data_IF_303651454082
#
_entry.id   IF_303651454082
#
_cell.length_a   1.000
_cell.length_b   1.000
_cell.length_c   1.000
_cell.angle_alpha   90.00
_cell.angle_beta   90.00
_cell.angle_gamma   90.00
#
_symmetry.space_group_name_H-M   'P 1'
#
loop_
_entity.id
_entity.type
_entity.pdbx_description
1 polymer ?
#
# COMPACT_ATOMS: atom_id res chain seq x y z
N UNK A 1 39.46 -45.45 24.45
CA UNK A 1 38.34 -45.78 22.99
C UNK A 1 39.44 -45.18 21.98
N UNK A 2 40.61 -45.70 21.97
CA UNK A 2 41.03 -45.95 20.64
C UNK A 2 41.16 -46.86 19.56
N UNK A 3 41.02 -48.40 20.49
CA UNK A 3 40.84 -49.61 20.41
C UNK A 3 39.98 -50.01 19.11
N UNK A 4 38.76 -50.02 19.74
CA UNK A 4 37.04 -49.24 19.40
C UNK A 4 37.30 -49.06 17.97
N UNK A 5 37.82 -47.52 18.16
CA UNK A 5 37.82 -46.92 16.61
C UNK A 5 38.32 -47.58 15.21
N UNK A 6 39.59 -48.50 15.91
CA UNK A 6 40.51 -49.23 14.68
C UNK A 6 40.01 -50.12 14.44
N UNK A 7 39.05 -50.78 15.36
CA UNK A 7 38.11 -52.25 15.15
C UNK A 7 37.06 -51.53 14.07
N UNK A 8 36.40 -50.56 14.04
CA UNK A 8 35.22 -49.66 13.50
C UNK A 8 35.68 -49.61 12.15
N UNK A 9 36.92 -48.53 12.12
CA UNK A 9 37.68 -48.19 10.60
C UNK A 9 38.19 -49.37 9.80
N UNK A 10 38.54 -50.56 10.13
CA UNK A 10 38.70 -52.00 9.71
C UNK A 10 37.73 -52.15 9.11
N UNK A 11 36.87 -52.47 10.06
CA UNK A 11 35.36 -53.26 9.82
C UNK A 11 35.11 -52.27 8.31
N UNK A 12 34.87 -50.86 8.20
CA UNK A 12 34.27 -49.97 7.25
C UNK A 12 35.12 -50.25 6.29
N UNK A 13 36.65 -50.46 6.18
CA UNK A 13 37.43 -50.41 5.30
C UNK A 13 37.39 -51.90 4.45
N UNK A 14 37.14 -52.68 5.01
CA UNK A 14 36.68 -54.06 4.75
C UNK A 14 35.17 -54.36 3.84
N UNK A 15 34.32 -54.04 4.13
CA UNK A 15 33.24 -53.52 3.61
C UNK A 15 32.66 -52.45 2.96
N UNK A 16 33.83 -51.80 2.05
CA UNK A 16 33.44 -50.63 1.35
C UNK A 16 32.53 -50.50 0.39
N UNK A 17 31.44 -51.52 -0.17
CA UNK A 17 30.49 -51.22 -1.16
C UNK A 17 29.19 -50.80 -0.14
N UNK A 18 29.44 -51.70 0.85
CA UNK A 18 27.90 -50.99 2.24
C UNK A 18 27.88 -49.74 2.77
N UNK A 19 29.13 -49.60 3.31
CA UNK A 19 29.35 -48.79 3.94
C UNK A 19 29.25 -47.18 3.21
N UNK A 20 29.85 -47.35 1.60
CA UNK A 20 29.46 -46.37 0.80
C UNK A 20 28.10 -45.99 0.51
N UNK A 21 26.96 -47.05 0.56
CA UNK A 21 26.24 -46.79 0.43
C UNK A 21 25.35 -46.07 1.39
N UNK A 22 25.40 -46.64 2.95
CA UNK A 22 25.11 -45.93 3.87
C UNK A 22 25.74 -44.72 4.00
N UNK A 23 26.94 -44.15 3.78
CA UNK A 23 27.28 -42.64 4.00
C UNK A 23 26.55 -41.84 2.98
N UNK A 24 26.25 -42.18 1.85
CA UNK A 24 25.12 -41.65 0.74
C UNK A 24 24.07 -41.40 0.67
N UNK A 25 23.55 -42.50 1.86
CA UNK A 25 21.98 -42.54 2.13
C UNK A 25 21.87 -41.09 2.88
N UNK A 26 22.96 -41.25 4.00
CA UNK A 26 22.99 -40.03 5.46
C UNK A 26 23.30 -38.77 4.78
N UNK A 27 24.09 -38.69 3.56
CA UNK A 27 24.47 -37.51 2.69
C UNK A 27 23.19 -37.03 1.91
N UNK A 28 22.44 -37.76 1.59
CA UNK A 28 21.08 -37.34 0.74
C UNK A 28 19.89 -37.39 1.87
N UNK A 29 20.11 -37.94 2.99
CA UNK A 29 18.95 -37.58 3.90
C UNK A 29 19.19 -36.42 4.40
N UNK A 30 20.51 -36.16 4.96
CA UNK A 30 20.91 -34.91 5.36
C UNK A 30 20.63 -33.44 4.63
N UNK A 31 21.05 -34.02 3.48
CA UNK A 31 20.93 -32.54 2.30
C UNK A 31 19.39 -32.45 1.62
N UNK A 32 18.73 -33.21 1.50
CA UNK A 32 17.23 -33.30 1.58
C UNK A 32 16.91 -33.06 2.50
N UNK A 33 17.08 -33.03 3.92
CA UNK A 33 16.50 -32.41 5.07
C UNK A 33 16.78 -30.84 5.07
N UNK A 34 17.80 -30.39 5.23
CA UNK A 34 18.30 -28.86 4.78
C UNK A 34 17.85 -28.48 3.71
N UNK A 35 17.66 -28.85 2.43
CA UNK A 35 16.79 -28.32 1.19
C UNK A 35 15.12 -27.96 1.90
N UNK A 36 14.83 -28.82 1.97
CA UNK A 36 13.15 -28.66 2.65
C UNK A 36 13.16 -27.55 3.72
N UNK A 37 13.92 -27.92 4.75
CA UNK A 37 14.03 -26.88 5.75
C UNK A 37 14.34 -24.76 4.97
N UNK A 38 15.29 -25.26 3.84
CA UNK A 38 15.59 -24.27 3.36
C UNK A 38 13.88 -23.25 2.37
N UNK A 39 13.50 -24.64 1.87
CA UNK A 39 12.73 -24.31 1.30
C UNK A 39 10.98 -23.44 1.98
N UNK A 40 10.74 -24.32 2.80
CA UNK A 40 9.78 -23.61 3.78
C UNK A 40 10.28 -22.73 4.27
N UNK A 41 11.50 -21.80 4.94
CA UNK A 41 11.46 -20.79 5.08
C UNK A 41 11.61 -19.62 3.80
N UNK A 42 11.72 -20.24 2.82
CA UNK A 42 11.65 -19.44 1.67
C UNK A 42 10.09 -18.62 1.24
N UNK A 43 9.67 -20.07 1.44
CA UNK A 43 8.13 -19.91 0.87
C UNK A 43 7.39 -19.17 2.08
N UNK A 44 8.07 -19.23 3.49
CA UNK A 44 7.25 -18.35 4.66
C UNK A 44 7.78 -16.62 4.21
N UNK A 45 8.95 -16.84 3.88
CA UNK A 45 9.55 -15.26 3.42
C UNK A 45 9.06 -14.78 2.26
N UNK A 46 8.53 -15.48 1.47
CA UNK A 46 7.84 -14.96 0.15
C UNK A 46 6.37 -14.56 0.37
N UNK A 47 5.49 -15.43 0.75
CA UNK A 47 4.39 -15.74 1.50
C UNK A 47 4.39 -13.96 2.09
N UNK A 48 4.70 -13.66 3.52
CA UNK A 48 5.17 -12.39 4.57
C UNK A 48 5.02 -10.99 3.22
N UNK A 49 6.70 -11.17 3.04
CA UNK A 49 6.82 -10.17 1.48
C UNK A 49 5.60 -10.12 0.51
N UNK A 50 5.08 -11.01 0.33
CA UNK A 50 3.67 -10.81 -0.91
C UNK A 50 2.71 -10.05 -0.19
N UNK A 51 2.47 -10.57 0.96
CA UNK A 51 1.27 -9.80 2.03
C UNK A 51 1.49 -8.52 2.41
N UNK A 52 2.94 -7.96 2.25
CA UNK A 52 3.30 -6.65 2.53
C UNK A 52 3.09 -5.74 1.54
N UNK A 53 3.27 -6.48 0.14
CA UNK A 53 3.28 -6.01 -1.05
C UNK A 53 2.16 -5.66 -1.49
N UNK A 54 1.62 -6.80 -0.96
CA UNK A 54 -0.33 -6.87 -1.72
C UNK A 54 -1.34 -5.78 -0.96
N UNK A 55 -1.21 -5.66 0.58
CA UNK A 55 -2.10 -5.07 1.54
C UNK A 55 -1.55 -4.37 2.37
N UNK A 56 0.23 -4.17 2.43
CA UNK A 56 0.45 -2.95 2.98
C UNK A 56 0.87 -4.13 4.51
N UNK A 57 1.40 -3.01 5.33
CA UNK A 57 2.21 -3.68 6.63
C UNK A 57 1.50 -2.16 7.57
N UNK A 58 -0.20 -3.15 7.77
CA UNK A 58 -1.08 -2.61 8.75
C UNK A 58 -1.51 -3.59 9.92
N UNK A 59 -2.08 -3.27 10.64
CA UNK A 59 -2.75 -4.37 11.29
C UNK A 59 -4.24 -3.66 12.05
N UNK A 60 -4.42 -2.61 11.81
CA UNK A 60 -5.82 -2.42 12.31
C UNK A 60 -6.42 -1.04 11.51
N UNK A 61 -7.65 -0.71 11.44
CA UNK A 61 -8.20 0.16 10.94
C UNK A 61 -9.28 0.66 11.53
N UNK A 62 -9.60 1.87 12.69
CA UNK A 62 -10.56 2.52 13.05
C UNK A 62 -11.41 3.36 12.08
N UNK A 63 -12.53 2.76 12.00
CA UNK A 63 -13.85 3.47 11.22
C UNK A 63 -14.77 4.22 11.98
N UNK A 64 -14.94 4.98 11.48
CA UNK A 64 -15.59 6.17 12.67
C UNK A 64 -14.97 7.78 12.16
N UNK A 65 -15.63 8.90 13.70
CA UNK A 65 -15.31 9.92 13.22
C UNK A 65 -13.52 9.89 14.67
N UNK A 66 -12.56 9.82 13.96
CA UNK A 66 -10.87 9.92 14.97
C UNK A 66 -10.71 12.00 14.87
N UNK A 67 -10.95 11.95 16.06
CA UNK A 67 -10.66 13.62 16.38
C UNK A 67 -8.83 13.67 16.59
N UNK A 68 -8.29 14.77 15.65
CA UNK A 68 -7.21 15.20 15.73
C UNK A 68 -6.20 14.96 17.11
N UNK A 69 -7.64 15.59 18.20
CA UNK A 69 -6.58 15.14 19.79
C UNK A 69 -6.71 13.92 20.67
N UNK A 70 -7.23 13.17 19.80
CA UNK A 70 -6.61 11.63 20.13
C UNK A 70 -5.85 10.83 19.88
N UNK A 71 -5.34 11.03 18.68
CA UNK A 71 -3.69 10.72 18.07
C UNK A 71 -2.84 10.45 19.10
N UNK A 72 -2.56 11.62 19.97
CA UNK A 72 -1.10 11.47 20.41
C UNK A 72 -2.24 9.86 21.74
N UNK A 73 -2.88 9.64 22.16
CA UNK A 73 -3.22 8.26 22.58
C UNK A 73 -3.14 7.36 21.96
N UNK A 74 -3.27 7.25 20.95
CA UNK A 74 -3.21 6.09 19.84
C UNK A 74 -1.35 6.06 19.27
N UNK A 75 -0.85 6.90 19.31
CA UNK A 75 1.02 7.26 19.10
C UNK A 75 1.19 6.52 20.53
N UNK A 76 1.31 6.79 21.35
CA UNK A 76 1.44 6.55 23.31
C UNK A 76 1.77 5.15 23.25
N UNK A 77 0.54 4.23 22.55
CA UNK A 77 0.69 2.60 23.00
C UNK A 77 1.47 1.82 22.07
N UNK A 78 2.26 1.14 23.55
CA UNK A 78 3.63 0.90 23.05
C UNK A 78 3.74 -0.36 22.18
N UNK A 79 2.58 -0.74 21.18
CA UNK A 79 2.35 -1.93 20.13
C UNK A 79 2.63 -1.10 18.96
N UNK A 80 2.13 0.53 18.99
CA UNK A 80 1.71 0.72 17.45
C UNK A 80 3.56 1.93 17.37
N UNK A 81 4.06 1.37 16.13
CA UNK A 81 5.10 2.21 15.93
C UNK A 81 4.54 3.36 14.67
N UNK A 82 3.88 3.40 13.91
CA UNK A 82 3.34 4.41 13.26
C UNK A 82 2.03 4.24 12.75
N UNK A 83 1.24 5.49 12.92
CA UNK A 83 0.01 6.18 12.54
C UNK A 83 -0.54 6.21 10.88
N UNK A 84 -1.14 5.75 10.24
CA UNK A 84 -1.33 5.92 9.15
C UNK A 84 -2.72 6.83 8.95
N UNK A 85 -2.85 7.80 8.57
CA UNK A 85 -3.96 9.13 8.49
C UNK A 85 -3.82 8.90 6.75
N UNK A 86 -5.48 8.55 6.66
CA UNK A 86 -5.99 8.77 5.32
C UNK A 86 -7.38 10.08 5.37
N UNK A 87 -7.51 10.89 4.63
CA UNK A 87 -8.96 11.65 4.44
C UNK A 87 -9.77 11.01 4.13
N UNK A 88 -10.76 11.94 3.87
CA UNK A 88 -12.19 11.70 2.89
C UNK A 88 -11.22 11.37 1.14
N UNK A 89 -12.65 10.81 0.68
CA UNK A 89 -12.89 10.88 -0.62
C UNK A 89 -13.24 12.61 -1.06
N UNK A 90 -13.09 13.17 -1.74
CA UNK A 90 -13.02 14.30 -2.16
C UNK A 90 -13.53 14.05 -3.68
N UNK A 91 -14.11 14.55 -4.55
CA UNK A 91 -14.68 14.96 -5.63
C UNK A 91 -14.21 15.80 -6.27
N UNK A 92 -13.46 15.93 -7.22
CA UNK A 92 -13.08 16.57 -8.64
C UNK A 92 -13.52 16.77 -9.60
N UNK A 93 -13.74 17.64 -10.11
CA UNK A 93 -14.58 17.74 -11.46
C UNK A 93 -13.56 17.87 -12.71
N UNK A 94 -14.35 17.34 -13.78
CA UNK A 94 -12.89 17.16 -15.16
C UNK A 94 -13.76 17.01 -16.42
N UNK A 95 -13.10 17.95 -16.98
CA UNK A 95 -13.93 18.59 -18.48
C UNK A 95 -13.04 17.19 -19.49
N UNK A 96 -13.42 15.70 -19.32
CA UNK A 96 -13.27 14.83 -19.85
C UNK A 96 -14.80 14.17 -20.89
N UNK A 97 -15.05 14.06 -22.52
CA UNK A 97 -15.58 13.06 -22.90
C UNK A 97 -15.91 11.35 -22.15
N UNK A 98 -15.35 11.14 -21.49
CA UNK A 98 -15.43 9.62 -20.92
C UNK A 98 -16.02 9.39 -19.56
N UNK A 99 -15.17 10.70 -18.41
CA UNK A 99 -15.54 10.92 -16.95
C UNK A 99 -15.46 12.00 -17.10
N UNK A 100 -16.75 12.11 -15.92
CA UNK A 100 -17.31 13.67 -15.15
C UNK A 100 -16.46 14.02 -14.20
N UNK A 101 -15.79 12.79 -13.34
CA UNK A 101 -15.39 13.32 -12.52
C UNK A 101 -14.35 11.85 -12.02
N UNK A 102 -12.99 12.51 -10.93
CA UNK A 102 -12.36 12.20 -10.31
C UNK A 102 -12.48 11.87 -9.01
N UNK A 103 -11.83 11.43 -8.18
CA UNK A 103 -11.80 10.62 -6.49
C UNK A 103 -10.79 11.61 -6.21
N UNK A 104 -9.97 12.20 -5.26
CA UNK A 104 -9.15 13.02 -4.78
C UNK A 104 -9.19 12.53 -3.57
N UNK A 105 -7.78 11.95 -3.22
CA UNK A 105 -7.70 11.05 -1.63
C UNK A 105 -6.45 11.81 -1.14
N UNK A 106 -6.20 12.43 0.09
CA UNK A 106 -4.88 12.71 0.69
C UNK A 106 -4.31 11.98 1.76
N UNK A 107 -3.28 11.73 2.04
CA UNK A 107 -2.53 10.54 2.98
C UNK A 107 -1.26 11.62 3.73
N UNK A 108 -1.03 10.54 4.80
CA UNK A 108 0.26 11.17 5.29
C UNK A 108 1.54 10.70 4.96
N UNK A 109 2.54 11.03 4.87
CA UNK A 109 3.81 10.17 5.01
C UNK A 109 4.01 9.01 5.07
N UNK A 110 3.28 8.37 6.24
CA UNK A 110 3.38 7.21 6.97
C UNK A 110 2.64 6.50 6.05
N UNK A 111 1.44 7.07 5.46
CA UNK A 111 0.60 6.03 4.85
C UNK A 111 1.52 5.46 3.65
N UNK A 112 1.95 6.24 2.78
CA UNK A 112 3.11 6.48 1.96
C UNK A 112 3.69 5.17 1.98
N UNK A 113 4.49 4.96 2.90
CA UNK A 113 5.66 4.52 3.69
C UNK A 113 5.10 2.85 3.64
N UNK A 114 3.81 2.81 3.99
CA UNK A 114 3.21 1.39 4.82
C UNK A 114 2.31 0.61 3.78
N UNK A 115 1.70 1.26 3.08
CA UNK A 115 0.54 1.09 2.45
C UNK A 115 1.17 0.68 0.70
N UNK A 116 0.51 -0.25 -0.11
CA UNK A 116 0.53 -0.93 -1.10
C UNK A 116 0.96 0.19 -2.25
N UNK A 117 -0.39 1.26 -2.25
CA UNK A 117 -0.39 2.56 -3.55
C UNK A 117 0.99 2.63 -4.37
N UNK A 118 1.91 2.56 -3.42
CA UNK A 118 3.52 3.21 -3.54
C UNK A 118 3.72 2.54 -4.35
N UNK A 119 3.55 1.08 -4.39
CA UNK A 119 4.01 -0.07 -5.64
C UNK A 119 3.58 0.14 -6.66
N UNK A 120 2.48 0.42 -6.95
CA UNK A 120 1.63 0.26 -8.00
C UNK A 120 2.22 2.06 -9.06
N UNK A 121 3.24 2.81 -8.51
CA UNK A 121 3.83 3.35 -8.75
C UNK A 121 4.42 3.50 -10.40
N UNK A 122 3.88 3.87 -11.13
CA UNK A 122 4.76 3.37 -12.75
C UNK A 122 6.34 4.40 -13.47
N UNK A 123 5.89 5.38 -12.86
CA UNK A 123 6.82 6.30 -13.12
C UNK A 123 6.69 7.62 -11.93
N UNK A 124 7.70 8.57 -11.81
CA UNK A 124 8.05 9.54 -10.77
C UNK A 124 8.32 8.91 -9.84
N UNK A 125 7.53 10.32 -8.74
CA UNK A 125 7.27 9.93 -7.33
C UNK A 125 6.59 9.93 -6.49
N UNK A 126 6.00 9.45 -5.16
CA UNK A 126 5.11 9.46 -4.03
C UNK A 126 5.22 11.10 -3.69
N UNK A 127 4.13 11.40 -3.54
CA UNK A 127 4.00 13.24 -3.23
C UNK A 127 4.84 13.50 -2.03
N UNK A 128 5.76 14.35 -1.88
CA UNK A 128 6.16 14.93 -0.40
C UNK A 128 5.36 15.99 0.01
N UNK A 129 4.35 17.16 -1.09
CA UNK A 129 4.01 18.21 -0.22
C UNK A 129 2.24 18.20 -0.76
N UNK A 130 1.64 19.05 -0.21
CA UNK A 130 0.16 18.88 -0.38
C UNK A 130 -0.07 19.62 -1.64
N UNK A 131 0.48 20.22 -2.40
CA UNK A 131 0.29 20.74 -3.43
C UNK A 131 0.66 19.89 -4.66
N UNK A 132 1.35 18.47 -4.33
CA UNK A 132 1.37 17.46 -5.53
C UNK A 132 0.54 16.48 -5.16
N UNK A 133 0.95 15.74 -6.19
CA UNK A 133 -0.66 14.68 -6.34
C UNK A 133 0.04 13.64 -7.58
N UNK A 134 -0.25 12.16 -7.12
CA UNK A 134 -0.21 10.88 -8.10
C UNK A 134 -1.41 11.31 -9.06
N UNK A 135 -1.37 10.95 -10.21
CA UNK A 135 -2.37 10.46 -10.72
C UNK A 135 -2.81 9.04 -11.66
N UNK A 136 -3.79 8.71 -11.46
CA UNK A 136 -3.41 7.20 -12.09
C UNK A 136 -3.67 7.23 -13.66
N UNK A 137 -3.16 6.21 -14.31
CA UNK A 137 -2.75 5.80 -15.62
C UNK A 137 -3.45 6.53 -16.80
N UNK A 138 -4.71 5.91 -16.10
CA UNK A 138 -5.85 6.39 -17.08
C UNK A 138 -6.56 7.55 -17.90
N UNK A 139 -5.75 8.49 -16.64
CA UNK A 139 -6.14 9.87 -16.76
C UNK A 139 -5.32 10.53 -17.93
N UNK A 140 -4.22 9.72 -18.15
CA UNK A 140 -3.17 10.21 -19.43
C UNK A 140 -3.53 9.61 -20.49
N UNK A 141 -4.34 8.67 -20.69
CA UNK A 141 -5.19 8.19 -21.59
C UNK A 141 -5.57 9.06 -22.37
N UNK A 142 -6.46 9.61 -22.06
CA UNK A 142 -6.96 10.77 -22.71
C UNK A 142 -6.70 12.42 -22.43
N UNK A 143 -5.64 12.41 -21.61
CA UNK A 143 -4.85 13.87 -22.02
C UNK A 143 -3.15 13.59 -22.31
N UNK A 144 -2.94 13.07 -23.19
CA UNK A 144 -1.58 12.76 -23.96
C UNK A 144 -0.46 13.91 -23.66
N UNK A 145 -1.53 15.14 -23.75
CA UNK A 145 -0.62 16.61 -23.28
C UNK A 145 0.04 16.50 -21.99
N UNK A 146 -0.26 15.93 -20.86
CA UNK A 146 -0.16 16.12 -19.46
C UNK A 146 0.87 15.01 -19.33
N UNK A 147 2.07 15.85 -18.54
CA UNK A 147 3.30 15.32 -18.22
C UNK A 147 3.33 15.49 -16.73
N UNK A 148 4.59 14.70 -16.08
CA UNK A 148 4.97 14.77 -14.67
C UNK A 148 6.10 15.91 -14.67
N UNK A 149 5.69 16.58 -13.99
CA UNK A 149 6.04 18.00 -13.48
C UNK A 149 4.74 19.14 -13.71
N UNK A 150 3.85 18.99 -14.84
CA UNK A 150 2.52 19.90 -14.69
C UNK A 150 1.79 20.14 -13.88
N UNK A 151 1.42 21.12 -13.82
CA UNK A 151 0.64 21.87 -13.24
C UNK A 151 -0.64 21.99 -13.34
N UNK A 152 -1.92 20.95 -13.08
CA UNK A 152 -3.10 21.07 -12.98
C UNK A 152 -4.34 21.95 -12.22
N UNK A 153 -5.38 22.60 -12.08
CA UNK A 153 -6.11 23.02 -11.49
C UNK A 153 -7.42 22.45 -11.80
N UNK A 154 -7.76 22.06 -10.17
CA UNK A 154 -8.89 20.99 -10.08
C UNK A 154 -10.21 21.67 -8.73
N UNK A 155 -10.98 22.21 -9.93
CA UNK A 155 -12.85 21.82 -9.25
C UNK A 155 -12.93 21.63 -8.31
N UNK A 156 -12.89 21.12 -6.94
CA UNK A 156 -13.34 20.32 -5.35
C UNK A 156 -14.35 21.04 -4.81
N UNK A 157 -15.59 19.65 -5.11
CA UNK A 157 -16.60 19.67 -4.58
C UNK A 157 -17.62 18.36 -4.54
N UNK A 158 -19.03 18.54 -4.28
CA UNK A 158 -19.92 17.47 -3.98
C UNK A 158 -20.46 17.07 -4.97
N UNK A 159 -21.10 15.63 -5.25
CA UNK A 159 -21.84 15.13 -5.97
C UNK A 159 -23.32 15.15 -5.31
N UNK A 160 -24.09 16.10 -5.89
CA UNK A 160 -25.50 15.97 -5.44
C UNK A 160 -26.64 15.73 -6.46
N UNK A 161 -27.21 14.44 -6.19
CA UNK A 161 -28.15 13.96 -7.11
C UNK A 161 -29.98 14.04 -6.21
N UNK A 162 -30.84 14.53 -6.88
CA UNK A 162 -32.03 14.58 -5.64
C UNK A 162 -31.90 15.05 -4.33
N UNK A 163 -30.89 15.92 -4.45
CA UNK A 163 -30.65 16.59 -3.20
C UNK A 163 -30.20 15.85 -1.73
N UNK A 164 -29.71 14.79 -2.43
CA UNK A 164 -28.78 13.75 -1.51
C UNK A 164 -27.10 14.16 -2.40
N UNK A 165 -26.20 14.01 -1.19
CA UNK A 165 -24.48 14.27 -1.27
C UNK A 165 -24.91 12.97 -1.53
N UNK A 166 -24.12 12.57 -2.69
CA UNK A 166 -23.43 11.24 -3.33
C UNK A 166 -22.40 10.92 -2.67
N UNK A 167 -21.83 9.80 -2.30
CA UNK A 167 -20.13 9.51 -2.04
C UNK A 167 -19.05 10.01 -3.22
N UNK A 168 -17.72 10.31 -3.35
CA UNK A 168 -16.99 10.32 -4.46
C UNK A 168 -16.52 8.45 -5.26
N UNK A 169 -16.97 7.97 -4.21
CA UNK A 169 -16.77 6.30 -4.74
C UNK A 169 -17.68 5.98 -5.17
N UNK A 170 -18.77 6.57 -5.09
CA UNK A 170 -19.98 6.10 -6.09
C UNK A 170 -19.71 5.72 -6.82
N UNK A 171 -20.84 4.78 -7.98
CA UNK A 171 -20.46 4.61 -9.83
C UNK A 171 -21.42 6.25 -9.78
N UNK A 172 -20.68 6.55 -11.39
CA UNK A 172 -21.28 7.80 -12.19
C UNK A 172 -23.22 7.53 -12.14
N UNK A 173 -23.94 8.06 -11.91
CA UNK A 173 -25.12 8.26 -12.43
C UNK A 173 -25.54 9.04 -13.16
N UNK A 174 -27.16 9.13 -14.27
CA UNK A 174 -27.29 10.26 -15.05
C UNK A 174 -28.30 11.01 -14.24
N UNK A 175 -28.17 12.30 -14.60
CA UNK A 175 -28.83 13.10 -13.79
C UNK A 175 -27.77 14.07 -12.47
N UNK A 176 -26.37 13.76 -12.45
CA UNK A 176 -26.16 14.33 -11.26
C UNK A 176 -25.81 15.91 -11.19
N UNK A 177 -25.59 16.16 -10.44
CA UNK A 177 -25.44 17.91 -10.35
C UNK A 177 -23.87 18.26 -9.57
N UNK A 178 -22.82 19.22 -10.29
CA UNK A 178 -21.41 19.14 -9.16
C UNK A 178 -21.55 20.42 -8.39
N UNK A 179 -21.66 20.17 -7.30
CA UNK A 179 -20.89 21.63 -6.35
C UNK A 179 -20.06 22.10 -6.26
N UNK A 180 -19.44 23.37 -6.85
CA UNK A 180 -18.11 23.55 -6.88
C UNK A 180 -18.00 24.18 -4.94
N UNK A 181 -17.11 23.77 -4.17
CA UNK A 181 -17.06 24.00 -3.07
C UNK A 181 -15.27 25.15 -2.68
N UNK A 182 -14.97 24.36 -3.47
CA UNK A 182 -13.09 25.01 -3.57
C UNK A 182 -12.08 24.43 -4.79
N UNK A 183 -11.17 25.68 -5.18
CA UNK A 183 -10.43 24.89 -5.86
C UNK A 183 -9.35 25.01 -5.56
N UNK A 184 -8.40 24.25 -6.31
CA UNK A 184 -6.69 24.31 -6.04
C UNK A 184 -5.68 23.56 -7.40
N UNK A 185 -4.69 24.29 -7.40
CA UNK A 185 -3.80 24.11 -8.47
C UNK A 185 -2.56 23.07 -7.35
N UNK A 186 -2.11 21.40 -8.35
CA UNK A 186 -1.71 21.13 -8.04
C UNK A 186 -0.86 20.44 -9.24
N UNK A 187 0.44 19.73 -8.74
CA UNK A 187 1.69 19.47 -9.16
C UNK A 187 1.69 17.83 -9.57
N UNK A 188 1.95 17.62 -10.73
CA UNK A 188 2.13 16.32 -11.25
C UNK A 188 3.24 15.40 -10.86
N UNK A 189 3.65 14.72 -9.71
CA UNK A 189 4.44 13.95 -9.47
C UNK A 189 4.82 12.96 -10.24
N UNK A 190 4.05 12.02 -10.65
CA UNK A 190 4.04 10.30 -10.55
C UNK A 190 2.64 9.77 -11.07
N UNK A 191 2.96 8.95 -11.55
CA UNK A 191 1.47 7.70 -12.22
C UNK A 191 1.71 6.66 -11.55
N UNK A 192 0.50 6.72 -11.53
CA UNK A 192 -0.02 5.02 -10.35
C UNK A 192 -1.08 4.09 -11.54
N UNK A 193 -0.56 3.03 -11.55
CA UNK A 193 -1.58 2.49 -12.40
C UNK A 193 -1.99 1.22 -11.38
N UNK A 194 -2.92 1.88 -11.06
CA UNK A 194 -4.23 1.50 -10.06
C UNK A 194 -5.01 0.63 -10.59
N UNK A 195 -4.76 -0.89 -10.83
CA UNK A 195 -5.30 -2.02 -10.99
C UNK A 195 -6.42 -2.47 -9.84
N UNK A 196 -6.65 -1.38 -9.26
CA UNK A 196 -7.97 -1.69 -8.29
C UNK A 196 -8.73 -1.15 -9.58
N UNK A 197 -10.20 -1.82 -9.91
CA UNK A 197 -11.27 -1.22 -11.00
C UNK A 197 -12.23 -0.83 -9.56
N UNK A 198 -11.88 0.25 -9.15
CA UNK A 198 -12.79 1.43 -8.56
C UNK A 198 -13.61 1.65 -9.88
N UNK A 199 -14.53 1.78 -9.49
CA UNK A 199 -15.39 2.52 -10.79
C UNK A 199 -14.99 4.23 -10.79
N UNK A 200 -14.13 4.57 -10.02
CA UNK A 200 -13.72 5.50 -10.12
C UNK A 200 -11.87 5.67 -9.54
N UNK A 201 -11.55 7.02 -10.83
CA UNK A 201 -10.21 7.02 -10.67
C UNK A 201 -9.49 7.54 -9.30
N UNK A 202 -8.33 7.43 -9.00
CA UNK A 202 -7.98 8.01 -7.68
C UNK A 202 -6.81 8.28 -7.96
N UNK A 203 -7.14 9.97 -7.66
CA UNK A 203 -5.76 10.64 -6.99
C UNK A 203 -5.28 10.96 -5.84
N UNK A 204 -4.08 10.68 -5.43
CA UNK A 204 -3.47 10.76 -4.02
C UNK A 204 -2.14 11.86 -3.96
N UNK A 205 -3.04 12.78 -3.12
CA UNK A 205 -1.54 13.49 -2.16
C UNK A 205 -1.71 13.87 -1.11
N UNK A 206 -0.23 14.37 -1.03
CA UNK A 206 0.42 14.47 0.65
C UNK A 206 0.39 15.19 1.15
N UNK A 207 -0.39 15.47 2.15
CA UNK A 207 -0.38 16.47 3.19
C UNK A 207 -2.22 16.62 3.97
N UNK A 208 -2.16 16.32 5.23
CA UNK A 208 -3.17 16.50 5.76
C UNK A 208 -3.36 17.78 6.97
N UNK A 209 -1.98 18.90 7.10
CA UNK A 209 -2.16 19.40 7.76
C UNK A 209 -2.30 21.39 6.62
N UNK A 210 -3.62 21.90 6.81
CA UNK A 210 -4.08 22.91 5.89
C UNK A 210 -3.80 22.66 4.89
N UNK A 211 -3.77 22.23 3.82
CA UNK A 211 -3.41 22.25 2.37
C UNK A 211 -5.05 21.76 1.45
N UNK A 212 -5.65 20.37 2.52
CA UNK A 212 -6.60 19.61 1.65
C UNK A 212 -7.89 20.15 3.25
N UNK A 213 -8.93 21.00 2.85
CA UNK A 213 -9.54 21.53 4.23
C UNK A 213 -10.15 20.33 4.71
N UNK A 214 -9.58 20.64 5.85
CA UNK A 214 -10.66 19.94 6.87
C UNK A 214 -11.51 21.15 7.47
N UNK A 215 -12.95 21.12 7.77
CA UNK A 215 -13.59 22.24 8.11
C UNK A 215 -12.80 21.66 9.61
N UNK A 216 -12.73 22.90 10.42
CA UNK A 216 -11.93 23.27 11.64
C UNK A 216 -13.17 21.92 12.49
N UNK A 217 -13.16 20.59 13.00
CA UNK A 217 -13.86 20.07 13.95
C UNK A 217 -13.35 18.37 13.60
N UNK A 218 -12.89 17.76 12.49
CA UNK A 218 -12.63 16.19 13.00
C UNK A 218 -11.55 15.60 11.80
N UNK A 219 -10.93 14.89 11.76
CA UNK A 219 -10.51 13.71 10.90
C UNK A 219 -11.33 12.95 10.82
N UNK A 220 -12.42 12.93 9.57
CA UNK A 220 -13.45 12.29 9.45
C UNK A 220 -12.77 10.87 9.00
N UNK A 221 -13.01 9.72 9.45
CA UNK A 221 -12.42 8.38 8.30
C UNK A 221 -11.04 8.21 8.90
N UNK A 222 -10.63 6.88 9.39
CA UNK A 222 -9.96 6.24 8.87
C UNK A 222 -8.64 5.90 9.50
N UNK A 223 -8.00 5.52 10.68
CA UNK A 223 -6.70 5.83 11.48
C UNK A 223 -6.42 4.58 11.13
N UNK A 224 -5.03 3.99 10.66
CA UNK A 224 -4.35 2.40 10.32
C UNK A 224 -3.62 2.55 11.35
N UNK A 225 -3.12 1.76 12.07
CA UNK A 225 -1.73 1.80 12.92
C UNK A 225 -0.97 0.17 12.44
N UNK A 226 0.46 0.50 12.27
CA UNK A 226 1.28 -0.53 12.04
C UNK A 226 2.11 -0.75 13.22
N UNK A 227 1.87 -1.71 13.73
CA UNK A 227 2.57 -2.96 15.08
C UNK A 227 4.23 -2.68 14.98
N UNK A 228 4.57 -2.19 16.32
CA UNK A 228 5.97 -2.66 16.22
C UNK A 228 6.29 -4.09 16.26
N UNK A 229 6.94 -4.39 15.52
CA UNK A 229 7.55 -5.76 15.07
C UNK A 229 8.73 -6.09 15.40
N UNK A 230 8.74 -6.40 16.86
CA UNK A 230 9.91 -6.83 18.07
C UNK A 230 10.57 -7.78 17.08
#
# INVERSE_FOLDING_TARGET
MKILREYTLDFIRRNKRTSCAIMIALYLASTFLSALCGFINTMWKDTTTLTVFKSGDWHGELFGEAFVRDLPLIKGYSTVDSVLIKGDFITADIEDPRREYLSLRCANAAYWKHMPEKNELTDGRIPAASNEIVISKQYFENHPELKIGDTITLPMGERVKDGTVLQATEPLRSGETFTKKEERTFTIVGILDAATPLLCPLLLCNGLHGGCGYPAGGIHNCLSAVPVHR
#
